data_IF_178251662145
#
_entry.id   IF_178251662145
#
_cell.length_a   1.000
_cell.length_b   1.000
_cell.length_c   1.000
_cell.angle_alpha   90.00
_cell.angle_beta   90.00
_cell.angle_gamma   90.00
#
_symmetry.space_group_name_H-M   'P 1'
#
loop_
_entity.id
_entity.type
_entity.pdbx_description
1 polymer ?
#
# COMPACT_ATOMS: atom_id res chain seq x y z
N UNK A 1 -40.83 12.93 19.13
CA UNK A 1 -40.51 12.87 18.36
C UNK A 1 -40.59 12.23 17.14
N UNK A 2 -40.14 12.74 15.66
CA UNK A 2 -40.35 12.33 14.52
C UNK A 2 -40.11 10.88 14.56
N UNK A 3 -40.71 9.78 13.87
CA UNK A 3 -39.85 8.12 13.61
C UNK A 3 -38.64 8.67 13.09
N UNK A 4 -38.34 9.36 12.02
CA UNK A 4 -37.32 9.87 11.60
C UNK A 4 -35.82 10.15 12.52
N UNK A 5 -36.46 11.22 13.56
CA UNK A 5 -35.45 11.43 14.41
C UNK A 5 -34.95 10.13 15.00
N UNK A 6 -35.86 9.58 15.49
CA UNK A 6 -35.41 8.14 16.50
C UNK A 6 -34.56 7.28 15.65
N UNK A 7 -34.83 7.40 14.42
CA UNK A 7 -34.33 5.98 13.63
C UNK A 7 -32.16 6.91 13.35
N UNK A 8 -32.81 8.50 13.19
CA UNK A 8 -31.57 8.64 12.93
C UNK A 8 -30.38 8.85 14.41
N UNK A 9 -31.01 8.55 15.63
CA UNK A 9 -30.00 8.66 16.63
C UNK A 9 -30.13 7.30 17.10
N UNK A 10 -30.87 6.14 17.02
CA UNK A 10 -30.63 4.83 16.56
C UNK A 10 -28.93 4.26 15.87
N UNK A 11 -29.20 4.99 14.80
CA UNK A 11 -27.86 4.97 13.52
C UNK A 11 -26.74 5.03 14.32
N UNK A 12 -26.85 7.12 14.43
CA UNK A 12 -25.94 7.30 15.46
C UNK A 12 -25.46 6.29 16.75
N UNK A 13 -26.52 6.21 17.53
CA UNK A 13 -25.75 5.20 18.90
C UNK A 13 -25.00 4.29 18.59
N UNK A 14 -24.99 3.20 17.37
CA UNK A 14 -24.83 2.56 16.82
C UNK A 14 -23.22 2.51 16.26
N UNK A 15 -23.55 3.63 15.27
CA UNK A 15 -22.27 4.28 14.89
C UNK A 15 -21.18 5.05 15.66
N UNK A 16 -21.50 5.82 16.29
CA UNK A 16 -20.63 6.52 17.24
C UNK A 16 -19.69 6.23 17.77
N UNK A 17 -20.10 4.99 18.45
CA UNK A 17 -19.20 4.10 19.66
C UNK A 17 -17.55 3.49 18.62
N UNK A 18 -18.19 2.73 17.84
CA UNK A 18 -17.36 1.70 16.46
C UNK A 18 -16.63 3.01 16.02
N UNK A 19 -16.94 4.06 15.78
CA UNK A 19 -16.07 5.01 15.18
C UNK A 19 -15.42 5.76 16.17
N UNK A 20 -15.22 6.11 16.88
CA UNK A 20 -14.44 6.11 17.90
C UNK A 20 -13.44 5.40 18.15
N UNK A 21 -13.84 4.12 18.57
CA UNK A 21 -12.54 2.87 18.91
C UNK A 21 -11.79 2.99 17.54
N UNK A 22 -12.47 3.06 16.15
CA UNK A 22 -11.51 2.78 15.21
C UNK A 22 -10.35 4.16 15.29
N UNK A 23 -11.14 5.03 15.40
CA UNK A 23 -10.22 6.79 15.29
C UNK A 23 -9.37 6.99 16.22
N UNK A 24 -9.77 6.34 17.65
CA UNK A 24 -8.91 6.13 18.61
C UNK A 24 -7.27 5.01 18.06
N UNK A 25 -7.59 3.97 17.75
CA UNK A 25 -6.67 3.25 17.27
C UNK A 25 -6.15 3.73 16.05
N UNK A 26 -6.75 4.28 14.97
CA UNK A 26 -5.88 4.86 14.21
C UNK A 26 -5.27 6.03 14.60
N UNK A 27 -5.57 6.80 15.44
CA UNK A 27 -4.97 8.11 16.39
C UNK A 27 -3.09 7.63 16.42
N UNK A 28 -3.92 6.73 17.47
CA UNK A 28 -2.23 6.09 18.27
C UNK A 28 -1.56 5.05 17.38
N UNK A 29 -2.00 4.36 16.64
CA UNK A 29 -1.18 3.70 15.27
C UNK A 29 -0.18 5.09 14.46
N UNK A 30 -1.53 5.30 14.21
CA UNK A 30 -0.52 6.34 13.18
C UNK A 30 1.02 7.62 13.67
N UNK A 31 0.25 7.61 15.42
CA UNK A 31 1.21 8.17 15.90
C UNK A 31 2.68 7.68 16.15
N UNK A 32 2.56 6.50 16.46
CA UNK A 32 3.58 5.51 17.02
C UNK A 32 4.27 5.41 15.59
N UNK A 33 3.53 4.96 14.40
CA UNK A 33 4.25 4.75 13.13
C UNK A 33 5.06 6.04 12.96
N UNK A 34 4.01 7.01 12.90
CA UNK A 34 5.53 8.52 12.49
C UNK A 34 6.32 8.37 13.56
N UNK A 35 6.51 8.37 14.95
CA UNK A 35 7.72 8.32 15.75
C UNK A 35 8.33 7.34 15.58
N UNK A 36 8.04 6.15 14.82
CA UNK A 36 9.48 5.21 14.97
C UNK A 36 10.15 5.51 13.57
N UNK A 37 9.27 5.95 12.68
CA UNK A 37 10.28 6.53 11.29
C UNK A 37 10.94 7.49 12.05
N UNK A 38 10.62 8.71 12.38
CA UNK A 38 11.06 9.60 13.29
C UNK A 38 12.35 9.00 13.67
N UNK A 39 12.29 8.09 14.60
CA UNK A 39 13.69 7.51 15.75
C UNK A 39 14.67 6.66 14.38
N UNK A 40 14.47 6.25 13.33
CA UNK A 40 14.92 5.82 12.26
C UNK A 40 14.76 4.21 12.50
N UNK A 41 13.67 3.69 12.76
CA UNK A 41 12.89 2.34 13.18
C UNK A 41 13.42 1.57 11.71
N UNK A 42 12.85 2.15 10.62
CA UNK A 42 13.38 1.92 9.19
C UNK A 42 14.93 1.41 8.65
N UNK A 43 15.90 1.88 9.36
CA UNK A 43 17.59 1.92 9.59
C UNK A 43 17.61 0.22 9.49
N UNK A 44 17.00 -0.52 10.50
CA UNK A 44 16.86 -1.66 10.66
C UNK A 44 16.53 -2.98 9.19
N UNK A 45 15.53 -2.67 8.62
CA UNK A 45 15.64 -2.91 7.46
C UNK A 45 16.52 -3.06 6.27
N UNK A 46 17.61 -1.77 6.53
CA UNK A 46 18.63 -1.52 5.84
C UNK A 46 19.73 -2.53 5.28
N UNK A 47 19.97 -3.02 6.49
CA UNK A 47 20.73 -4.30 5.86
C UNK A 47 21.02 -5.16 5.07
N UNK A 48 19.37 -5.35 4.27
CA UNK A 48 19.01 -6.22 3.54
C UNK A 48 18.73 -5.84 2.33
N UNK A 49 19.46 -4.75 2.14
CA UNK A 49 19.48 -4.09 0.43
C UNK A 49 20.78 -4.74 -0.03
N UNK A 50 21.91 -4.55 0.56
CA UNK A 50 22.89 -4.90 0.00
C UNK A 50 23.13 -6.55 -0.40
N UNK A 51 21.93 -6.73 0.49
CA UNK A 51 21.50 -8.93 0.00
C UNK A 51 21.22 -8.98 -1.07
N UNK A 52 20.06 -8.14 -1.85
CA UNK A 52 19.24 -7.88 -2.76
C UNK A 52 20.16 -6.96 -3.84
N UNK A 53 20.98 -6.12 -3.97
CA UNK A 53 21.68 -5.37 -4.60
C UNK A 53 22.40 -6.06 -5.65
N UNK A 54 23.40 -7.02 -4.84
CA UNK A 54 24.73 -7.96 -5.32
C UNK A 54 24.07 -8.92 -5.73
N UNK A 55 23.34 -9.76 -5.96
CA UNK A 55 22.58 -10.56 -6.49
C UNK A 55 22.11 -10.37 -7.68
N UNK A 56 21.48 -9.27 -8.00
CA UNK A 56 20.82 -8.41 -9.03
C UNK A 56 22.29 -7.63 -9.79
N UNK A 57 23.24 -8.01 -9.83
CA UNK A 57 24.42 -7.15 -10.89
C UNK A 57 24.68 -5.53 -10.22
N UNK A 58 23.89 -4.92 -9.09
CA UNK A 58 23.48 -3.82 -9.20
C UNK A 58 24.82 -3.25 -7.58
N UNK A 59 25.02 -2.32 -8.29
CA UNK A 59 25.91 -1.50 -6.93
C UNK A 59 25.49 -1.07 -5.60
N UNK A 60 26.29 -1.33 -4.89
CA UNK A 60 26.01 -0.71 -3.43
C UNK A 60 24.92 0.42 -2.98
N UNK A 61 25.27 1.65 -4.02
CA UNK A 61 24.52 2.71 -3.90
C UNK A 61 23.39 2.31 -4.29
N UNK A 62 22.75 1.69 -5.06
CA UNK A 62 21.76 1.20 -5.19
C UNK A 62 21.06 0.70 -4.22
N UNK A 63 21.81 0.38 -3.13
CA UNK A 63 20.76 -0.48 -2.15
C UNK A 63 20.77 0.72 -0.80
N UNK A 64 21.52 2.43 -1.25
CA UNK A 64 21.23 3.42 -0.42
C UNK A 64 19.97 3.84 -0.37
N UNK A 65 19.40 4.10 -2.28
CA UNK A 65 18.67 4.31 -2.15
C UNK A 65 17.19 3.91 -2.37
N UNK A 66 17.40 2.16 -2.30
CA UNK A 66 16.59 1.78 -2.14
C UNK A 66 15.96 1.33 -0.66
N UNK A 67 16.87 1.78 0.17
CA UNK A 67 16.81 2.32 1.60
C UNK A 67 16.00 3.22 2.06
N UNK A 68 16.61 4.33 0.99
CA UNK A 68 16.13 5.86 1.27
C UNK A 68 14.19 5.79 0.93
N UNK A 69 14.35 4.48 0.10
CA UNK A 69 12.78 4.65 -0.46
C UNK A 69 11.83 4.28 0.83
N UNK A 70 12.33 3.33 1.61
CA UNK A 70 11.25 3.04 2.82
C UNK A 70 11.36 3.66 4.01
N UNK A 71 11.88 5.22 4.21
CA UNK A 71 12.33 5.83 4.59
C UNK A 71 10.81 7.43 3.98
N UNK A 72 10.88 7.75 3.06
CA UNK A 72 10.24 8.63 1.72
C UNK A 72 10.32 8.08 -0.06
N UNK A 73 9.42 7.23 -0.09
CA UNK A 73 9.43 6.82 -1.73
C UNK A 73 9.82 8.08 -2.51
N UNK A 74 9.47 8.95 -2.39
CA UNK A 74 10.04 9.91 -3.45
C UNK A 74 11.51 10.22 -3.37
N UNK A 75 12.10 10.29 -1.87
CA UNK A 75 13.42 10.66 -2.21
C UNK A 75 13.96 9.28 -2.83
N UNK A 76 13.84 8.08 -2.35
CA UNK A 76 14.18 6.81 -3.13
C UNK A 76 13.82 6.79 -4.33
N UNK A 77 12.85 7.31 -5.07
CA UNK A 77 13.22 7.33 -6.27
C UNK A 77 13.35 8.23 -7.26
N UNK A 78 13.72 9.76 -6.38
CA UNK A 78 14.50 10.93 -6.70
C UNK A 78 16.34 10.10 -6.75
N UNK A 79 16.87 9.64 -5.46
CA UNK A 79 18.37 9.29 -5.81
C UNK A 79 18.09 7.92 -7.13
N UNK A 80 17.48 6.97 -7.26
CA UNK A 80 17.44 6.19 -8.33
C UNK A 80 17.10 6.81 -9.74
N UNK A 81 16.64 7.83 -10.00
CA UNK A 81 16.70 8.62 -11.23
C UNK A 81 18.02 9.73 -11.38
N UNK A 82 18.74 10.17 -10.52
CA UNK A 82 19.91 10.66 -10.25
C UNK A 82 20.86 9.60 -10.60
N UNK A 83 20.72 8.60 -10.19
CA UNK A 83 21.43 7.23 -10.44
C UNK A 83 21.49 6.99 -11.89
N UNK A 84 20.46 7.06 -12.61
CA UNK A 84 20.14 7.07 -13.98
C UNK A 84 20.39 7.92 -15.14
N UNK A 85 20.12 9.61 -14.49
CA UNK A 85 20.47 10.92 -15.30
C UNK A 85 22.14 10.75 -15.12
N UNK A 86 23.10 10.64 -14.24
CA UNK A 86 24.13 10.84 -13.89
C UNK A 86 25.33 9.72 -14.76
N UNK A 87 24.35 8.27 -15.64
CA UNK A 87 24.80 7.61 -16.49
C UNK A 87 25.21 6.01 -15.51
N UNK A 88 25.49 6.46 -13.98
CA UNK A 88 25.77 5.40 -13.41
C UNK A 88 24.77 3.96 -13.80
N UNK A 89 23.31 4.04 -13.64
CA UNK A 89 22.22 3.01 -14.50
C UNK A 89 22.11 3.37 -15.68
N UNK A 90 21.74 2.09 -16.55
CA UNK A 90 21.06 2.34 -17.90
C UNK A 90 19.93 2.04 -17.54
N UNK A 91 18.72 2.20 -18.81
CA UNK A 91 17.25 1.97 -18.34
C UNK A 91 17.18 0.68 -17.94
N UNK A 92 17.54 -0.58 -18.32
CA UNK A 92 17.11 -2.06 -17.71
C UNK A 92 17.75 -1.91 -16.48
N UNK A 93 19.19 -1.38 -16.02
CA UNK A 93 19.37 -1.75 -14.34
C UNK A 93 18.29 -0.53 -13.90
N UNK A 94 18.26 0.48 -14.49
CA UNK A 94 17.01 1.18 -13.53
C UNK A 94 15.98 0.87 -13.15
N UNK A 95 15.39 -0.31 -14.03
CA UNK A 95 13.77 -0.99 -14.36
C UNK A 95 13.99 -2.23 -13.28
N UNK A 96 15.02 -2.75 -13.30
CA UNK A 96 15.44 -3.79 -11.86
C UNK A 96 15.34 -3.28 -10.70
N UNK A 97 16.42 -1.90 -10.76
CA UNK A 97 15.94 -1.80 -9.03
C UNK A 97 14.80 -1.33 -8.53
N UNK A 98 13.96 -0.44 -9.49
CA UNK A 98 12.64 -0.41 -9.39
C UNK A 98 11.75 -1.03 -9.21
N UNK A 99 12.07 -2.59 -9.62
CA UNK A 99 11.29 -3.66 -9.38
C UNK A 99 11.57 -4.28 -7.74
N UNK A 100 13.02 -4.23 -7.54
CA UNK A 100 13.34 -4.64 -6.51
C UNK A 100 13.06 -3.62 -5.04
N UNK A 101 13.01 -2.62 -5.45
CA UNK A 101 12.80 -1.34 -4.57
C UNK A 101 10.77 -1.23 -4.01
N UNK A 102 10.27 -2.30 -4.90
CA UNK A 102 8.64 -2.46 -4.49
C UNK A 102 8.30 -3.46 -3.09
N UNK A 103 9.59 -3.85 -2.50
CA UNK A 103 8.98 -4.14 -0.72
C UNK A 103 9.58 -3.62 0.26
N UNK A 104 10.39 -2.47 -0.25
CA UNK A 104 10.38 -1.07 0.70
C UNK A 104 9.76 -0.28 0.69
N UNK A 105 9.20 0.26 -0.57
CA UNK A 105 7.81 1.14 -0.54
C UNK A 105 6.61 0.50 -0.34
N UNK A 106 6.41 -0.54 -0.01
CA UNK A 106 5.89 -1.80 0.75
C UNK A 106 6.15 -0.83 2.26
N UNK A 107 6.97 -1.49 2.55
CA UNK A 107 7.78 -1.11 4.10
C UNK A 107 7.27 0.14 4.58
N UNK A 108 7.52 1.02 3.70
CA UNK A 108 6.94 2.39 4.31
C UNK A 108 5.46 2.23 4.07
N UNK A 109 4.71 1.83 3.53
CA UNK A 109 2.76 1.83 3.59
C UNK A 109 2.55 1.18 4.86
N UNK A 110 3.43 0.49 5.22
CA UNK A 110 3.32 -0.85 6.78
C UNK A 110 2.84 -0.09 7.83
N UNK A 111 4.22 1.26 7.79
CA UNK A 111 3.83 2.35 8.78
C UNK A 111 2.84 3.64 8.45
N UNK A 112 2.79 3.89 7.34
CA UNK A 112 1.83 5.17 7.07
C UNK A 112 0.63 4.66 6.94
N UNK A 113 0.39 3.50 6.58
CA UNK A 113 -1.09 3.24 6.78
C UNK A 113 -1.80 1.85 6.79
N UNK A 114 -1.40 0.56 6.63
CA UNK A 114 -1.68 -0.81 6.72
C UNK A 114 -1.68 -1.01 7.90
N UNK A 115 -0.89 -0.74 8.79
CA UNK A 115 -0.49 -1.17 10.56
C UNK A 115 -1.62 -0.40 11.63
N UNK A 116 -1.61 1.23 11.02
CA UNK A 116 -2.29 2.03 12.09
C UNK A 116 -3.73 2.01 11.68
N UNK A 117 -3.55 2.22 10.13
CA UNK A 117 -5.43 2.37 9.42
C UNK A 117 -6.02 0.84 9.43
N UNK A 118 -5.53 0.09 8.05
CA UNK A 118 -6.12 -0.59 8.16
C UNK A 118 -6.76 -2.06 8.83
N UNK A 119 -5.23 -1.88 9.44
CA UNK A 119 -5.41 -3.64 10.95
C UNK A 119 -6.74 -3.05 11.66
N UNK A 120 -6.77 -1.80 12.41
CA UNK A 120 -7.95 -1.31 13.51
C UNK A 120 -9.63 -1.53 12.38
N UNK A 121 -9.21 -1.08 11.48
CA UNK A 121 -10.65 -1.52 10.45
C UNK A 121 -10.94 -2.99 10.29
N UNK A 122 -10.00 -3.79 9.72
CA UNK A 122 -10.30 -4.65 9.52
C UNK A 122 -10.43 -5.99 10.72
N UNK A 123 -9.69 -5.61 11.67
CA UNK A 123 -9.60 -6.00 13.04
C UNK A 123 -8.27 -7.03 12.55
N UNK A 124 -8.09 -7.55 14.01
CA UNK A 124 -6.48 -8.12 13.84
C UNK A 124 -6.60 -9.15 12.84
N UNK A 125 -7.37 -10.46 12.43
CA UNK A 125 -7.28 -11.48 11.95
C UNK A 125 -7.24 -11.31 10.25
N UNK A 126 -7.98 -10.45 9.99
CA UNK A 126 -8.14 -10.03 8.93
C UNK A 126 -7.30 -9.12 8.20
N UNK A 127 -6.84 -7.85 9.06
CA UNK A 127 -5.73 -6.90 8.66
C UNK A 127 -4.31 -7.38 8.68
N UNK A 128 -4.39 -8.49 9.34
CA UNK A 128 -3.03 -8.95 9.49
C UNK A 128 -2.24 -9.63 8.45
N UNK A 129 -3.82 -10.55 7.85
CA UNK A 129 -3.69 -11.76 7.00
C UNK A 129 -3.67 -10.68 6.12
N UNK A 130 -4.31 -9.69 5.94
CA UNK A 130 -4.44 -8.77 4.41
C UNK A 130 -2.78 -8.00 3.98
N UNK A 131 -2.43 -7.62 5.40
CA UNK A 131 -0.82 -7.00 5.35
C UNK A 131 -0.05 -8.27 4.80
N UNK A 132 -0.11 -9.43 5.69
CA UNK A 132 1.23 -10.24 5.01
C UNK A 132 1.07 -10.95 3.69
N UNK A 133 -0.78 -11.01 3.46
CA UNK A 133 -0.85 -11.37 1.54
C UNK A 133 0.08 -10.09 0.51
N UNK A 134 -0.12 -8.82 1.49
CA UNK A 134 0.03 -7.41 0.44
C UNK A 134 1.72 -7.82 0.75
N UNK A 135 2.90 -8.12 1.98
CA UNK A 135 3.88 -8.22 1.76
C UNK A 135 4.52 -9.44 1.06
N UNK A 136 3.76 -10.43 1.34
CA UNK A 136 4.25 -11.56 0.30
C UNK A 136 4.25 -10.99 -0.95
N UNK A 137 2.85 -10.05 -1.80
CA UNK A 137 2.76 -10.30 -3.37
C UNK A 137 4.87 -9.07 -2.99
N UNK A 138 4.28 -7.64 -2.51
CA UNK A 138 5.78 -7.17 -2.88
C UNK A 138 7.38 -7.83 -2.56
N UNK A 139 7.10 -8.84 -1.75
CA UNK A 139 8.45 -9.51 -1.27
C UNK A 139 8.24 -10.30 -2.78
N UNK A 140 7.68 -11.06 -3.56
CA UNK A 140 7.67 -12.05 -4.73
C UNK A 140 7.98 -11.43 -6.00
N UNK A 141 7.46 -9.76 -5.84
CA UNK A 141 8.41 -8.72 -6.55
C UNK A 141 9.43 -8.64 -6.58
N UNK A 142 9.71 -8.29 -5.86
CA UNK A 142 11.52 -8.14 -5.48
C UNK A 142 12.35 -9.19 -5.86
N UNK A 143 11.83 -10.27 -5.86
CA UNK A 143 12.61 -11.69 -5.61
C UNK A 143 12.97 -11.40 -6.81
N UNK A 144 11.80 -11.62 -7.60
CA UNK A 144 11.53 -11.59 -9.44
C UNK A 144 12.39 -10.62 -9.95
N UNK A 145 12.78 -9.12 -9.51
CA UNK A 145 13.50 -7.96 -9.45
C UNK A 145 14.90 -8.48 -9.67
N UNK A 146 15.25 -9.16 -8.05
CA UNK A 146 16.82 -9.65 -7.95
C UNK A 146 16.83 -10.81 -9.06
N UNK A 147 16.24 -11.81 -9.22
CA UNK A 147 16.61 -13.11 -10.54
C UNK A 147 16.79 -12.19 -11.54
N UNK A 148 15.97 -11.43 -12.19
CA UNK A 148 16.14 -10.85 -13.44
C UNK A 148 17.08 -9.66 -13.34
N UNK A 149 17.07 -9.15 -12.38
CA UNK A 149 18.78 -8.36 -12.27
C UNK A 149 20.35 -9.47 -12.66
N UNK A 150 19.88 -10.89 -12.14
CA UNK A 150 21.36 -11.97 -12.09
C UNK A 150 20.82 -12.12 -13.38
N UNK A 151 19.88 -12.48 -14.14
CA UNK A 151 19.90 -12.76 -15.11
C UNK A 151 20.23 -11.95 -16.53
N UNK A 152 19.89 -10.79 -16.18
CA UNK A 152 19.45 -9.36 -17.86
C UNK A 152 20.78 -8.50 -17.54
N UNK A 153 20.82 -8.33 -16.28
CA UNK A 153 22.05 -7.25 -16.23
C UNK A 153 23.77 -7.84 -16.09
N UNK A 154 24.38 -7.15 -16.71
CA UNK A 154 25.73 -7.18 -16.67
C UNK A 154 26.83 -5.86 -16.42
N UNK A 155 28.05 -6.21 -16.09
CA UNK A 155 28.93 -4.60 -16.11
C UNK A 155 28.53 -3.77 -17.07
N UNK A 156 28.00 -3.95 -18.00
CA UNK A 156 28.08 -2.93 -19.07
C UNK A 156 26.89 -1.57 -18.53
N UNK A 157 25.92 -3.20 -17.70
CA UNK A 157 24.57 -1.85 -17.58
C UNK A 157 24.92 -0.94 -15.84
N UNK A 158 26.05 -0.72 -15.88
CA UNK A 158 26.65 0.06 -14.61
C UNK A 158 27.43 0.44 -14.75
N UNK A 159 27.85 2.08 -14.76
CA UNK A 159 28.73 2.37 -14.91
C UNK A 159 29.49 3.31 -13.86
N UNK A 160 30.72 2.74 -13.30
CA UNK A 160 31.01 3.17 -11.76
C UNK A 160 31.82 4.16 -11.69
N UNK A 161 31.93 4.56 -13.18
CA UNK A 161 33.46 5.88 -13.02
C UNK A 161 31.96 7.54 -12.94
N UNK A 162 30.81 6.86 -13.18
CA UNK A 162 29.92 7.83 -13.04
C UNK A 162 29.79 8.58 -11.28
N UNK A 163 30.34 7.58 -10.48
CA UNK A 163 29.85 7.41 -9.06
C UNK A 163 30.97 8.66 -8.15
N UNK A 164 32.49 8.67 -8.76
CA UNK A 164 33.15 10.22 -8.57
C UNK A 164 32.28 11.60 -8.07
N UNK A 165 31.06 11.78 -9.13
CA UNK A 165 30.82 12.56 -9.11
C UNK A 165 29.07 12.91 -8.77
N UNK A 166 28.69 11.83 -7.87
CA UNK A 166 27.73 11.47 -6.84
C UNK A 166 28.21 12.04 -5.31
N UNK A 167 29.24 11.05 -5.04
CA UNK A 167 29.68 11.11 -3.82
C UNK A 167 29.69 12.81 -3.08
N UNK A 168 29.96 13.63 -3.74
CA UNK A 168 29.65 14.93 -3.91
C UNK A 168 28.84 15.51 -2.97
N UNK A 169 27.94 15.10 -2.98
CA UNK A 169 26.50 14.75 -2.40
C UNK A 169 25.36 14.49 -1.42
N UNK A 170 26.19 13.77 -0.61
CA UNK A 170 25.87 12.96 0.35
C UNK A 170 24.52 13.16 1.27
N UNK A 171 23.84 12.47 1.78
CA UNK A 171 22.65 12.96 2.42
C UNK A 171 23.13 13.70 3.85
N UNK A 172 22.95 14.43 4.34
CA UNK A 172 23.79 15.31 5.45
C UNK A 172 23.04 14.46 6.92
N UNK A 173 23.56 14.42 8.39
CA UNK A 173 23.31 13.90 9.22
C UNK A 173 21.91 14.40 9.70
N UNK A 174 20.69 13.72 10.36
CA UNK A 174 19.73 14.51 10.93
C UNK A 174 20.43 15.13 11.90
N UNK A 175 20.32 15.60 12.57
CA UNK A 175 21.09 16.71 13.56
C UNK A 175 19.70 17.22 14.78
N UNK A 176 18.35 16.88 13.99
CA UNK A 176 17.44 17.19 14.75
C UNK A 176 17.33 16.68 16.65
N UNK A 177 16.77 17.53 17.53
CA UNK A 177 16.49 16.70 18.65
C UNK A 177 15.18 16.04 18.54
N UNK A 178 15.49 15.43 19.50
CA UNK A 178 14.48 14.07 19.78
C UNK A 178 12.94 14.84 19.97
N UNK A 179 13.13 15.96 20.70
CA UNK A 179 11.85 16.90 20.66
C UNK A 179 11.08 17.33 19.21
N UNK A 180 11.83 17.67 18.90
CA UNK A 180 11.22 18.34 17.59
C UNK A 180 11.10 17.16 16.89
N UNK A 181 11.84 15.60 16.44
CA UNK A 181 11.21 14.70 16.02
C UNK A 181 9.91 14.31 16.13
N UNK A 182 9.38 14.13 17.89
CA UNK A 182 8.11 13.57 18.41
C UNK A 182 6.97 14.68 17.98
N UNK A 183 7.48 16.55 18.24
CA UNK A 183 6.51 17.42 17.04
C UNK A 183 6.42 17.23 15.93
N UNK A 184 7.39 16.94 15.04
CA UNK A 184 7.44 16.72 13.71
C UNK A 184 6.83 15.76 13.32
N UNK A 185 6.75 14.14 14.41
CA UNK A 185 5.38 12.90 14.50
C UNK A 185 4.08 13.54 14.44
N UNK A 186 3.89 14.33 15.81
CA UNK A 186 2.70 14.94 15.71
C UNK A 186 1.81 15.48 14.59
N UNK A 187 2.35 16.82 14.34
CA UNK A 187 1.91 16.79 13.54
C UNK A 187 1.89 16.22 12.12
N UNK A 188 2.72 15.52 11.64
CA UNK A 188 2.03 14.45 10.08
C UNK A 188 1.39 13.29 10.85
N UNK A 189 0.81 13.03 11.82
CA UNK A 189 -0.51 12.25 12.39
C UNK A 189 -1.67 12.98 12.80
N UNK A 190 -1.50 14.26 12.68
CA UNK A 190 -2.54 15.17 13.12
C UNK A 190 -3.25 15.22 11.44
N UNK A 191 -2.41 15.77 10.35
CA UNK A 191 -2.59 15.90 8.94
C UNK A 191 -3.30 14.57 8.45
N UNK A 192 -3.05 13.63 8.84
CA UNK A 192 -3.01 12.31 8.62
C UNK A 192 -4.90 11.85 8.99
N UNK A 193 -5.10 12.16 10.09
CA UNK A 193 -6.90 12.21 10.96
C UNK A 193 -6.93 13.09 10.37
N UNK A 194 -7.07 14.58 10.34
CA UNK A 194 -7.74 15.46 9.76
C UNK A 194 -8.27 14.77 8.38
N UNK A 195 -7.45 14.19 7.45
CA UNK A 195 -7.75 13.83 6.25
C UNK A 195 -9.18 12.36 6.14
N UNK A 196 -8.21 11.39 7.20
CA UNK A 196 -8.88 10.40 7.28
C UNK A 196 -10.36 10.20 8.15
N UNK A 197 -10.01 10.54 9.24
CA UNK A 197 -11.68 10.52 10.03
C UNK A 197 -12.57 10.98 9.65
N UNK A 198 -12.79 12.45 8.54
CA UNK A 198 -13.97 12.91 8.10
C UNK A 198 -14.30 11.97 7.19
N UNK A 199 -13.62 11.15 6.07
CA UNK A 199 -14.43 10.37 5.27
C UNK A 199 -14.56 9.06 5.95
N UNK A 200 -13.84 8.54 6.75
CA UNK A 200 -14.52 7.55 8.06
C UNK A 200 -15.10 7.39 8.47
N UNK A 201 -16.17 8.21 8.46
CA UNK A 201 -16.80 9.02 9.72
C UNK A 201 -18.26 8.86 8.59
N UNK A 202 -18.29 9.44 7.00
CA UNK A 202 -19.40 9.68 6.28
C UNK A 202 -19.19 8.12 5.70
N UNK A 203 -18.10 7.45 5.37
CA UNK A 203 -18.50 6.18 4.24
C UNK A 203 -18.75 5.16 5.59
N UNK A 204 -18.56 5.03 6.71
CA UNK A 204 -19.12 4.08 7.94
C UNK A 204 -20.65 4.45 8.17
N UNK A 205 -20.96 5.82 8.17
CA UNK A 205 -22.74 6.50 8.52
C UNK A 205 -22.98 5.73 7.32
N UNK A 206 -22.63 5.67 6.01
CA UNK A 206 -23.83 5.51 4.65
C UNK A 206 -23.82 3.65 4.61
N UNK A 207 -22.55 3.07 4.73
CA UNK A 207 -22.60 2.14 4.69
C UNK A 207 -23.77 1.14 5.92
N UNK A 208 -23.38 1.44 7.00
CA UNK A 208 -24.33 0.97 8.47
C UNK A 208 -25.92 1.84 7.90
N UNK A 209 -26.40 2.51 7.31
CA UNK A 209 -27.43 2.95 7.38
C UNK A 209 -27.92 2.42 6.07
N UNK A 210 -27.11 2.20 5.30
CA UNK A 210 -27.51 1.30 3.84
C UNK A 210 -27.86 -0.33 4.34
N UNK A 211 -26.94 -1.03 4.67
CA UNK A 211 -26.90 -1.84 5.28
C UNK A 211 -28.47 -2.37 6.32
N UNK A 212 -28.81 -1.12 7.19
CA UNK A 212 -29.59 -1.55 7.91
C UNK A 212 -31.37 -1.39 7.69
N UNK A 213 -30.91 -0.83 6.23
CA UNK A 213 -32.20 -0.01 5.00
C UNK A 213 -32.75 -0.78 4.25
N UNK A 214 -31.45 -1.37 3.51
CA UNK A 214 -31.73 -2.37 2.59
C UNK A 214 -31.59 -3.89 2.65
N UNK A 215 -32.34 -4.63 2.43
CA UNK A 215 -32.04 -5.86 1.69
C UNK A 215 -31.11 -6.19 0.77
N UNK A 216 -29.89 -5.78 1.13
CA UNK A 216 -28.29 -6.04 0.50
C UNK A 216 -28.82 -7.62 -0.46
N UNK A 217 -30.00 -8.57 0.13
CA UNK A 217 -29.37 -9.46 -0.20
C UNK A 217 -29.77 -9.83 -2.16
N UNK A 218 -30.85 -9.19 -2.38
CA UNK A 218 -31.23 -8.88 -4.04
C UNK A 218 -30.22 -8.63 -5.27
N UNK A 219 -29.34 -7.86 -4.08
CA UNK A 219 -28.20 -7.05 -4.91
C UNK A 219 -27.13 -8.16 -5.00
N UNK A 220 -26.91 -8.64 -4.02
CA UNK A 220 -26.05 -9.96 -3.70
C UNK A 220 -26.38 -10.81 -4.49
N UNK A 221 -27.51 -11.51 -4.86
CA UNK A 221 -27.87 -12.76 -5.38
C UNK A 221 -28.21 -12.58 -7.24
N UNK A 222 -28.22 -11.54 -7.31
CA UNK A 222 -27.88 -10.82 -9.08
C UNK A 222 -26.34 -10.89 -9.35
N UNK A 223 -25.64 -11.06 -7.91
CA UNK A 223 -23.81 -10.97 -8.82
C UNK A 223 -23.32 -12.24 -8.38
N UNK A 224 -24.24 -13.24 -6.92
CA UNK A 224 -23.43 -13.80 -6.59
C UNK A 224 -23.17 -15.39 -7.98
N UNK A 225 -23.89 -15.49 -8.70
CA UNK A 225 -23.28 -16.49 -10.47
C UNK A 225 -21.82 -15.64 -10.92
N UNK A 226 -21.76 -14.60 -10.88
CA UNK A 226 -19.92 -14.53 -11.41
C UNK A 226 -19.55 -14.04 -10.42
N UNK A 227 -19.45 -14.03 -8.15
CA UNK A 227 -18.58 -13.99 -7.95
C UNK A 227 -18.33 -15.63 -7.36
N UNK A 228 -19.29 -16.22 -7.21
CA UNK A 228 -18.64 -17.96 -6.98
C UNK A 228 -18.33 -18.57 -7.74
N UNK A 229 -17.96 -18.05 -9.09
CA UNK A 229 -17.09 -19.00 -9.79
C UNK A 229 -15.44 -18.38 -8.90
N UNK A 230 -15.71 -17.54 -8.84
CA UNK A 230 -14.25 -16.83 -7.57
C UNK A 230 -14.18 -17.20 -6.34
N UNK A 231 -15.22 -18.27 -6.04
CA UNK A 231 -15.13 -18.46 -4.50
C UNK A 231 -15.54 -17.46 -3.52
N UNK A 232 -16.23 -16.21 -3.86
CA UNK A 232 -16.65 -15.28 -3.56
C UNK A 232 -17.89 -14.90 -2.92
N UNK A 233 -18.31 -14.28 -1.42
CA UNK A 233 -20.04 -13.93 -1.62
C UNK A 233 -20.36 -13.20 -2.36
N UNK A 234 -21.92 -13.13 -2.82
CA UNK A 234 -22.21 -12.21 -3.70
C UNK A 234 -22.06 -10.49 -3.17
N UNK A 235 -21.86 -10.33 -1.99
CA UNK A 235 -21.51 -8.48 -1.19
C UNK A 235 -20.16 -8.10 -1.65
N UNK A 236 -18.93 -9.16 -2.29
CA UNK A 236 -18.17 -8.65 -3.10
C UNK A 236 -17.93 -7.62 -3.67
N UNK A 237 -18.75 -7.93 -5.06
CA UNK A 237 -19.36 -6.72 -6.09
C UNK A 237 -19.11 -5.13 -5.14
N UNK A 238 -20.58 -4.70 -4.18
CA UNK A 238 -20.62 -3.52 -3.94
C UNK A 238 -18.93 -3.39 -2.88
N UNK A 239 -17.99 -3.74 -2.38
CA UNK A 239 -17.28 -3.76 -1.47
C UNK A 239 -15.90 -3.87 -2.70
N UNK A 240 -16.32 -4.53 -3.89
CA UNK A 240 -14.51 -4.21 -4.67
C UNK A 240 -15.25 -2.91 -5.85
N UNK A 241 -16.65 -2.68 -5.44
CA UNK A 241 -16.73 -1.17 -6.24
C UNK A 241 -16.46 0.24 -5.68
N UNK A 242 -16.36 0.20 -4.32
CA UNK A 242 -15.87 1.17 -3.29
C UNK A 242 -14.75 1.40 -3.28
N UNK A 243 -14.08 0.20 -2.99
CA UNK A 243 -12.65 -0.45 -3.06
C UNK A 243 -11.71 0.55 -4.01
N UNK A 244 -12.69 0.50 -5.48
CA UNK A 244 -11.69 0.67 -6.41
C UNK A 244 -11.57 2.09 -6.42
N UNK A 245 -12.59 3.00 -5.92
CA UNK A 245 -12.37 4.55 -6.13
C UNK A 245 -11.62 4.80 -4.98
N UNK A 246 -12.01 4.06 -3.77
CA UNK A 246 -11.26 4.82 -2.26
C UNK A 246 -10.81 3.34 -1.46
N UNK A 247 -9.79 3.07 -1.32
CA UNK A 247 -9.36 1.69 0.07
C UNK A 247 -9.90 1.38 0.82
N UNK A 248 -9.50 2.86 1.39
CA UNK A 248 -10.01 2.99 2.79
C UNK A 248 -11.65 2.86 3.17
N UNK A 249 -12.86 3.41 2.17
CA UNK A 249 -13.60 3.71 2.00
C UNK A 249 -14.46 1.80 1.64
N UNK A 250 -13.62 1.23 0.97
CA UNK A 250 -13.77 -0.52 0.97
C UNK A 250 -13.04 -1.06 1.94
N UNK A 251 -12.49 -0.72 2.34
CA UNK A 251 -12.08 -1.65 4.05
C UNK A 251 -13.13 -1.50 4.98
N UNK A 252 -13.53 -0.05 4.59
CA UNK A 252 -14.45 0.09 5.97
C UNK A 252 -16.48 -0.80 5.53
N UNK A 253 -16.19 -0.84 4.08
CA UNK A 253 -17.92 -1.31 3.75
C UNK A 253 -17.52 -2.97 3.92
N UNK A 254 -16.41 -3.08 3.80
CA UNK A 254 -16.24 -5.09 4.41
C UNK A 254 -16.73 -5.36 5.60
N UNK A 255 -15.94 -4.20 6.74
CA UNK A 255 -15.72 -4.45 8.47
C UNK A 255 -17.51 -4.94 8.81
N UNK A 256 -18.47 -4.64 8.80
CA UNK A 256 -19.67 -4.66 9.12
C UNK A 256 -20.10 -6.09 8.98
N UNK A 257 -19.16 -6.68 7.40
CA UNK A 257 -19.82 -7.98 6.67
C UNK A 257 -18.08 -8.89 7.33
N UNK A 258 -17.23 -8.95 8.47
CA UNK A 258 -16.74 -9.96 8.05
C UNK A 258 -17.10 -10.54 9.35
N UNK A 259 -17.31 -11.77 9.55
CA UNK A 259 -17.81 -13.10 10.14
C UNK A 259 -18.38 -13.56 9.49
N UNK A 260 -19.53 -13.00 8.79
CA UNK A 260 -20.80 -13.28 7.66
C UNK A 260 -21.35 -12.46 6.53
N UNK A 261 -21.27 -12.47 5.28
CA UNK A 261 -20.54 -13.37 4.82
C UNK A 261 -19.55 -13.93 4.78
N UNK A 262 -18.24 -12.71 5.08
CA UNK A 262 -16.91 -12.73 4.62
C UNK A 262 -16.04 -13.54 5.82
N UNK A 263 -15.44 -14.45 5.46
CA UNK A 263 -14.20 -15.32 6.06
C UNK A 263 -13.04 -13.94 5.77
N UNK A 264 -12.18 -14.72 6.88
CA UNK A 264 -10.83 -13.27 6.69
C UNK A 264 -10.08 -13.94 5.32
N UNK A 265 -10.01 -14.73 4.80
CA UNK A 265 -9.69 -15.25 3.76
C UNK A 265 -10.45 -14.73 2.25
N UNK A 266 -11.75 -15.00 2.40
CA UNK A 266 -12.27 -14.39 1.57
C UNK A 266 -12.34 -12.67 1.23
N UNK A 267 -12.91 -12.03 2.28
CA UNK A 267 -12.44 -10.82 2.74
C UNK A 267 -11.15 -10.15 2.13
N UNK A 268 -9.73 -10.59 2.16
CA UNK A 268 -8.99 -10.18 1.94
C UNK A 268 -8.54 -10.66 0.33
N UNK A 269 -9.44 -11.91 -0.43
CA UNK A 269 -9.13 -11.82 -1.15
C UNK A 269 -10.10 -10.91 -2.60
N UNK A 270 -11.45 -10.25 -1.82
CA UNK A 270 -12.36 -9.46 -2.60
C UNK A 270 -11.41 -8.09 -2.21
N UNK A 271 -10.69 -7.88 -1.05
CA UNK A 271 -10.14 -6.05 -1.01
C UNK A 271 -8.66 -6.01 -2.02
N UNK A 272 -8.21 -7.77 -2.27
CA UNK A 272 -7.39 -7.57 -3.13
C UNK A 272 -7.02 -7.27 -4.79
N UNK A 273 -8.82 -7.93 -5.43
CA UNK A 273 -9.46 -7.98 -6.45
C UNK A 273 -9.77 -6.16 -6.79
N UNK A 274 -10.62 -5.80 -5.51
CA UNK A 274 -11.24 -4.24 -5.87
C UNK A 274 -9.77 -3.36 -5.86
N UNK A 275 -8.26 -3.70 -4.77
CA UNK A 275 -6.72 -3.46 -5.40
C UNK A 275 -6.82 -3.35 -7.48
N UNK A 276 -6.55 -4.36 -7.67
CA UNK A 276 -6.59 -4.70 -9.01
C UNK A 276 -7.27 -3.79 -9.95
N UNK A 277 -8.59 -3.62 -10.07
CA UNK A 277 -9.25 -2.79 -10.39
C UNK A 277 -9.06 -0.92 -10.18
N UNK A 278 -8.71 -0.61 -9.17
CA UNK A 278 -8.22 0.36 -8.39
C UNK A 278 -6.83 0.98 -9.15
N UNK A 279 -6.03 -0.23 -9.44
CA UNK A 279 -4.92 0.34 -9.81
C UNK A 279 -5.33 1.39 -11.53
N UNK A 280 -6.49 0.93 -12.14
CA UNK A 280 -6.81 1.71 -13.22
C UNK A 280 -7.17 3.22 -13.07
N UNK A 281 -7.90 3.44 -11.86
CA UNK A 281 -8.23 4.59 -11.37
C UNK A 281 -7.02 5.48 -11.02
N UNK A 282 -6.65 4.61 -9.76
CA UNK A 282 -5.05 5.05 -9.46
C UNK A 282 -3.70 5.43 -10.31
N UNK A 283 -3.65 4.78 -11.50
CA UNK A 283 -2.93 4.81 -12.85
C UNK A 283 -2.69 6.71 -12.76
N UNK A 284 -4.08 6.65 -13.18
CA UNK A 284 -4.35 7.52 -13.59
C UNK A 284 -4.03 9.52 -13.18
N UNK A 285 -4.47 9.18 -12.17
CA UNK A 285 -4.70 10.09 -10.80
C UNK A 285 -2.96 10.74 -9.97
N UNK A 286 -2.73 9.19 -9.46
CA UNK A 286 -1.37 9.29 -9.04
C UNK A 286 0.34 8.96 -10.00
N UNK A 287 -0.25 7.68 -10.30
CA UNK A 287 0.66 7.08 -10.84
C UNK A 287 1.73 7.88 -11.87
N UNK A 288 0.75 8.16 -13.24
CA UNK A 288 1.18 8.91 -14.24
C UNK A 288 1.73 10.60 -13.92
N UNK A 289 1.48 10.71 -13.15
CA UNK A 289 2.29 12.34 -12.83
C UNK A 289 2.80 12.26 -11.57
N UNK A 290 3.44 11.29 -10.51
CA UNK A 290 4.58 10.83 -9.89
C UNK A 290 5.76 10.15 -10.77
N UNK A 291 5.25 9.13 -11.79
CA UNK A 291 6.67 8.85 -12.42
C UNK A 291 6.34 9.70 -13.62
N UNK A 292 5.97 10.44 -14.18
CA UNK A 292 6.66 11.36 -15.18
C UNK A 292 7.33 12.25 -15.04
N UNK A 293 6.78 13.01 -13.49
CA UNK A 293 7.22 13.66 -12.95
C UNK A 293 8.93 13.65 -12.34
N UNK A 294 8.95 12.54 -12.23
CA UNK A 294 10.54 11.81 -11.76
C UNK A 294 11.06 11.61 -12.77
N UNK A 295 10.85 10.82 -13.52
CA UNK A 295 11.91 9.82 -15.02
C UNK A 295 11.09 9.99 -16.26
N UNK A 296 10.61 10.99 -16.43
CA UNK A 296 9.50 11.79 -18.07
C UNK A 296 8.85 11.13 -18.22
N UNK A 297 7.85 11.36 -19.30
CA UNK A 297 7.28 10.56 -20.07
C UNK A 297 7.69 9.36 -20.51
N UNK A 298 8.43 9.02 -21.34
CA UNK A 298 9.18 7.52 -22.08
C UNK A 298 9.52 6.29 -21.01
N UNK A 299 10.22 6.70 -20.18
CA UNK A 299 11.08 5.54 -18.75
C UNK A 299 9.69 5.66 -17.87
N UNK A 300 8.86 6.58 -17.34
CA UNK A 300 7.83 6.81 -16.79
C UNK A 300 6.48 5.82 -17.30
N UNK A 301 6.66 5.51 -18.39
CA UNK A 301 5.40 4.40 -18.99
C UNK A 301 6.40 3.08 -18.42
N UNK A 302 6.97 3.03 -19.19
CA UNK A 302 7.64 1.47 -19.12
C UNK A 302 7.87 1.24 -17.28
N UNK A 303 8.22 1.90 -16.24
CA UNK A 303 8.32 2.03 -14.71
C UNK A 303 6.74 1.29 -14.48
N UNK A 304 5.62 2.10 -14.77
CA UNK A 304 4.49 1.87 -14.79
C UNK A 304 3.87 0.49 -15.22
N UNK A 305 4.08 0.31 -16.54
CA UNK A 305 3.94 -1.09 -17.00
C UNK A 305 4.31 -2.39 -16.52
N UNK A 306 5.57 -1.71 -15.86
CA UNK A 306 6.42 -3.46 -15.55
C UNK A 306 5.96 -3.61 -14.01
N UNK A 307 5.43 -2.53 -13.36
CA UNK A 307 4.85 -2.54 -12.22
C UNK A 307 3.68 -2.96 -11.97
N UNK A 308 3.07 -2.07 -12.84
CA UNK A 308 1.57 -2.74 -12.97
C UNK A 308 1.24 -4.15 -13.49
N UNK A 309 2.23 -4.88 -14.88
CA UNK A 309 2.35 -6.09 -14.85
C UNK A 309 2.57 -7.30 -13.98
N UNK A 310 4.10 -6.48 -13.72
CA UNK A 310 4.24 -7.50 -11.87
C UNK A 310 3.03 -7.80 -10.82
N UNK A 311 2.64 -6.69 -10.76
CA UNK A 311 1.07 -6.52 -9.58
C UNK A 311 0.52 -7.48 -9.87
N UNK A 312 -0.36 -7.03 -11.23
CA UNK A 312 -1.38 -7.86 -11.71
C UNK A 312 -1.24 -9.10 -11.07
N UNK A 313 0.07 -10.02 -12.32
CA UNK A 313 0.43 -11.19 -12.00
C UNK A 313 0.08 -11.80 -10.46
N UNK A 314 0.97 -10.86 -9.53
CA UNK A 314 0.99 -11.93 -8.23
C UNK A 314 0.14 -11.32 -7.46
N UNK A 315 -0.84 -10.76 -7.78
CA UNK A 315 -2.17 -10.23 -6.71
C UNK A 315 -3.29 -11.37 -7.43
N UNK A 316 -3.38 -11.80 -8.58
CA UNK A 316 -3.88 -12.74 -9.22
C UNK A 316 -3.73 -13.86 -8.86
N UNK A 317 -2.30 -14.69 -8.57
CA UNK A 317 -1.90 -15.89 -7.99
C UNK A 317 -2.34 -15.35 -6.49
N UNK A 318 -2.09 -14.85 -5.66
CA UNK A 318 -2.28 -14.76 -4.45
C UNK A 318 -4.14 -14.81 -3.98
N UNK A 319 -4.82 -14.52 -5.03
CA UNK A 319 -6.31 -14.18 -4.78
C UNK A 319 -6.37 -15.72 -5.33
N UNK A 320 -6.00 -16.23 -6.12
CA UNK A 320 -6.22 -18.09 -6.76
C UNK A 320 -5.71 -18.72 -5.45
N UNK A 321 -4.84 -18.42 -4.81
CA UNK A 321 -4.32 -19.07 -3.34
C UNK A 321 -5.23 -18.63 -2.38
N UNK A 322 -6.27 -18.00 -1.90
CA UNK A 322 -7.16 -16.91 -0.89
C UNK A 322 -8.36 -18.18 -1.22
N UNK A 323 -8.78 -18.28 -2.65
CA UNK A 323 -10.13 -19.01 -2.46
C UNK A 323 -10.03 -20.53 -2.75
N UNK A 324 -8.62 -21.09 -3.26
CA UNK A 324 -8.68 -22.11 -3.21
C UNK A 324 -9.24 -23.02 -1.94
N UNK A 325 -9.71 -23.96 -1.97
CA UNK A 325 -10.17 -25.11 -0.96
C UNK A 325 -9.04 -25.30 -0.52
N UNK A 326 -8.81 -24.98 1.46
CA UNK A 326 -7.49 -25.91 1.94
C UNK A 326 -7.74 -27.38 1.69
N UNK A 327 -6.69 -28.09 1.32
CA UNK A 327 -6.88 -29.53 1.36
C UNK A 327 -6.59 -29.79 2.35
#
# INVERSE_FOLDING_TARGET
MTPIAAELLGLLAEVLPRLARITAFIAVGVFLANVAVAFGLIRYVAGLAGLLTRPANLPDEVGTAILTTAASTTAGYATLAEYRESGLLDDRATLVAVVINTFFGFVQHVFTYYVPVLVPILGRTTGVLYVSARAGIALAITVTGVMLGGLLLSERNVDRSALAAIDASGPGTDDRTADARVREAAAKSWSTLRRIVPRLAVVYTLVIGLVSRYDVSSLTAVAEPATSLLGLPGAAVPVVAVYTLDTTAGAVTIEPLLGDPFTPRTAVATLLIGGILSFAVSTFRRSIPFQYGIWGASFGTKVIAVNTALKLVFISLTVALLVLPAW
#
